data_IF_056518124063
#
_entry.id   IF_056518124063
#
_cell.length_a   1.000
_cell.length_b   1.000
_cell.length_c   1.000
_cell.angle_alpha   90.00
_cell.angle_beta   90.00
_cell.angle_gamma   90.00
#
_symmetry.space_group_name_H-M   'P 1'
#
loop_
_entity.id
_entity.type
_entity.pdbx_description
1 polymer ?
#
# COMPACT_ATOMS: atom_id res chain seq x y z
N UNK A 1 -17.48 -20.69 25.49
CA UNK A 1 -17.93 -19.47 24.51
C UNK A 1 -17.09 -18.05 24.45
N UNK A 2 -16.06 -18.19 24.06
CA UNK A 2 -15.59 -16.87 23.62
C UNK A 2 -15.54 -15.96 23.05
N UNK A 3 -16.16 -15.30 23.17
CA UNK A 3 -16.66 -13.76 22.75
C UNK A 3 -15.33 -12.59 22.42
N UNK A 4 -14.46 -13.11 21.45
CA UNK A 4 -13.75 -12.04 21.17
C UNK A 4 -14.45 -10.57 20.64
N UNK A 5 -13.27 -10.01 21.80
CA UNK A 5 -13.90 -8.24 21.33
C UNK A 5 -12.87 -7.70 20.32
N UNK A 6 -13.80 -7.35 19.23
CA UNK A 6 -13.26 -7.03 18.28
C UNK A 6 -13.09 -5.30 18.38
N UNK A 7 -11.83 -4.41 18.54
CA UNK A 7 -12.57 -2.97 18.71
C UNK A 7 -11.74 -2.74 17.00
N UNK A 8 -12.84 -2.17 16.63
CA UNK A 8 -12.66 -1.27 15.13
C UNK A 8 -11.92 -0.08 15.27
N UNK A 9 -10.56 0.40 15.24
CA UNK A 9 -9.95 1.54 15.20
C UNK A 9 -9.97 2.53 14.29
N UNK A 10 -10.72 3.72 14.22
CA UNK A 10 -10.78 4.14 13.28
C UNK A 10 -9.58 5.37 13.12
N UNK A 11 -8.74 4.96 12.67
CA UNK A 11 -7.48 5.77 12.13
C UNK A 11 -7.06 6.26 10.94
N UNK A 12 -7.87 7.32 10.83
CA UNK A 12 -7.57 8.33 9.38
C UNK A 12 -6.26 9.11 9.10
N UNK A 13 -5.75 9.16 9.85
CA UNK A 13 -4.15 9.74 10.17
C UNK A 13 -3.36 8.76 9.71
N UNK A 14 -3.42 7.22 9.90
CA UNK A 14 -2.24 5.99 9.52
C UNK A 14 -1.47 6.01 10.81
N UNK A 15 -1.41 6.80 12.26
CA UNK A 15 -0.71 6.89 13.00
C UNK A 15 0.22 5.60 13.41
N UNK A 16 -1.26 4.40 13.67
CA UNK A 16 -1.24 3.22 14.34
C UNK A 16 -0.43 2.39 13.69
N UNK A 17 -0.69 2.19 12.30
CA UNK A 17 -0.37 1.81 11.24
C UNK A 17 1.27 1.78 10.84
N UNK A 18 1.53 3.30 11.22
CA UNK A 18 3.01 3.33 10.98
C UNK A 18 4.40 2.83 12.37
N UNK A 19 3.71 2.65 13.31
CA UNK A 19 4.82 1.80 14.65
C UNK A 19 4.29 0.07 14.25
N UNK A 20 3.59 -0.34 14.24
CA UNK A 20 4.12 -1.69 13.41
C UNK A 20 4.46 -2.40 11.81
N UNK A 21 5.54 -2.90 11.79
CA UNK A 21 5.58 -3.34 10.54
C UNK A 21 4.82 -3.98 9.91
N UNK A 22 4.47 -3.42 8.38
CA UNK A 22 3.40 -4.25 8.15
C UNK A 22 3.52 -5.42 7.64
N UNK A 23 2.76 -6.34 7.87
CA UNK A 23 2.84 -7.76 7.54
C UNK A 23 2.71 -8.09 5.84
N UNK A 24 3.71 -8.23 5.31
CA UNK A 24 4.04 -8.31 4.12
C UNK A 24 3.08 -9.09 3.03
N UNK A 25 3.55 -10.08 3.18
CA UNK A 25 3.13 -11.53 2.80
C UNK A 25 1.80 -11.88 2.50
N UNK A 26 1.01 -11.36 3.83
CA UNK A 26 -0.57 -11.57 2.61
C UNK A 26 -1.26 -10.47 1.86
N UNK A 27 -0.78 -8.97 2.63
CA UNK A 27 -0.99 -8.46 1.51
C UNK A 27 -0.04 -8.49 -0.14
N UNK A 28 1.00 -8.94 -0.09
CA UNK A 28 1.51 -9.02 -1.82
C UNK A 28 0.60 -10.46 -2.26
N UNK A 29 0.38 -11.29 -1.68
CA UNK A 29 -0.59 -12.42 -1.99
C UNK A 29 -1.85 -11.38 -2.36
N UNK A 30 -2.54 -10.99 -2.03
CA UNK A 30 -3.95 -10.14 -2.08
C UNK A 30 -3.56 -9.54 -3.26
N UNK A 31 -2.55 -9.17 -3.52
CA UNK A 31 -1.86 -7.80 -4.59
C UNK A 31 -1.79 -8.75 -5.89
N UNK A 32 -1.05 -9.96 -5.74
CA UNK A 32 -1.21 -11.26 -6.84
C UNK A 32 -1.84 -11.54 -7.41
N UNK A 33 -3.52 -11.72 -6.19
CA UNK A 33 -4.49 -12.24 -6.61
C UNK A 33 -5.47 -11.34 -7.75
N UNK A 34 -5.37 -10.49 -6.86
CA UNK A 34 -6.05 -9.05 -7.63
C UNK A 34 -5.90 -8.80 -9.21
N UNK A 35 -4.34 -8.65 -9.29
CA UNK A 35 -3.96 -8.74 -10.66
C UNK A 35 -4.11 -9.60 -11.37
N UNK A 36 -4.25 -10.90 -10.79
CA UNK A 36 -4.71 -11.88 -11.92
C UNK A 36 -5.71 -11.92 -12.42
N UNK A 37 -6.53 -11.48 -11.91
CA UNK A 37 -7.92 -11.56 -12.75
C UNK A 37 -8.14 -11.00 -13.38
N UNK A 38 -8.83 -11.66 -14.79
CA UNK A 38 -8.85 -11.56 -16.03
C UNK A 38 -10.33 -11.18 -16.26
N UNK A 39 -11.09 -12.04 -15.60
CA UNK A 39 -12.59 -11.46 -15.59
C UNK A 39 -13.73 -12.27 -14.94
N UNK A 40 -13.41 -11.24 -13.91
CA UNK A 40 -14.42 -11.69 -12.12
C UNK A 40 -15.68 -11.63 -12.31
N UNK A 41 -16.44 -10.93 -13.74
CA UNK A 41 -17.53 -9.63 -13.92
C UNK A 41 -18.58 -11.00 -13.38
N UNK A 42 -18.77 -12.28 -13.24
CA UNK A 42 -19.55 -13.12 -12.96
C UNK A 42 -19.94 -13.58 -11.89
N UNK A 43 -18.82 -13.52 -10.71
CA UNK A 43 -18.56 -14.18 -9.69
C UNK A 43 -17.97 -12.82 -8.91
N UNK A 44 -17.61 -11.79 -8.65
CA UNK A 44 -17.16 -11.17 -7.78
C UNK A 44 -18.32 -9.73 -7.84
N UNK A 45 -19.18 -9.74 -6.64
CA UNK A 45 -19.69 -8.81 -6.03
C UNK A 45 -19.87 -7.23 -6.07
N UNK A 46 -20.07 -6.39 -7.01
CA UNK A 46 -19.61 -4.94 -7.12
C UNK A 46 -19.11 -4.45 -5.19
N UNK A 47 -19.69 -5.34 -4.30
CA UNK A 47 -19.47 -4.79 -2.42
C UNK A 47 -18.33 -5.65 -2.59
N UNK A 48 -18.06 -6.42 -3.14
CA UNK A 48 -16.86 -7.36 -2.73
C UNK A 48 -15.37 -6.49 -3.23
N UNK A 49 -15.62 -6.33 -4.39
CA UNK A 49 -14.96 -5.28 -5.57
C UNK A 49 -14.89 -4.04 -4.18
N UNK A 50 -15.68 -3.36 -4.21
CA UNK A 50 -15.18 -1.99 -3.33
C UNK A 50 -14.86 -2.05 -1.91
N UNK A 51 -14.85 -3.48 -1.20
CA UNK A 51 -14.24 -3.10 0.14
C UNK A 51 -12.96 -3.55 -0.19
N UNK A 52 -12.40 -4.49 -0.83
CA UNK A 52 -11.32 -4.68 -1.68
C UNK A 52 -10.54 -3.68 -2.14
N UNK A 53 -11.22 -2.78 -2.70
CA UNK A 53 -10.44 -1.16 -3.17
C UNK A 53 -9.71 -0.75 -2.28
N UNK A 54 -11.21 -0.76 -1.20
CA UNK A 54 -10.68 -0.15 0.27
C UNK A 54 -9.51 -0.30 0.92
N UNK A 55 -9.59 -1.76 1.19
CA UNK A 55 -8.65 -2.27 1.83
C UNK A 55 -6.70 -2.55 1.09
N UNK A 56 -6.90 -2.24 -0.07
CA UNK A 56 -6.08 -1.75 -0.56
C UNK A 56 -5.72 -0.55 -0.56
N UNK A 57 -6.62 0.33 -0.34
CA UNK A 57 -6.49 2.05 -0.24
C UNK A 57 -5.53 2.21 1.04
N UNK A 58 -5.88 1.64 2.21
CA UNK A 58 -5.41 1.45 3.32
C UNK A 58 -4.65 1.01 3.60
N UNK A 59 -4.04 -0.30 2.82
CA UNK A 59 -2.30 -0.73 2.51
C UNK A 59 -1.72 0.45 1.80
N UNK A 60 -2.02 0.31 0.63
CA UNK A 60 -0.84 1.50 0.52
C UNK A 60 -0.80 2.57 0.98
N UNK A 61 -1.77 3.58 1.95
CA UNK A 61 -1.54 4.69 2.55
C UNK A 61 -0.35 4.58 3.98
N UNK A 62 -0.25 2.63 4.42
CA UNK A 62 0.72 2.59 5.06
C UNK A 62 2.03 2.17 4.22
N UNK A 63 1.90 1.75 3.47
CA UNK A 63 3.10 1.12 2.71
C UNK A 63 4.04 2.77 2.06
N UNK A 64 2.79 3.60 1.80
CA UNK A 64 3.53 4.85 1.15
C UNK A 64 4.30 5.82 2.82
N UNK A 65 3.61 5.74 4.16
CA UNK A 65 4.55 5.70 5.00
C UNK A 65 5.74 5.34 5.36
N UNK A 66 5.78 4.44 5.24
CA UNK A 66 7.16 3.72 4.89
C UNK A 66 8.59 3.85 4.29
N UNK A 67 7.86 4.10 2.68
CA UNK A 67 8.18 4.46 2.02
C UNK A 67 8.88 6.40 2.04
N UNK A 68 8.14 7.02 2.84
CA UNK A 68 8.06 8.72 2.98
C UNK A 68 9.19 8.13 4.07
N UNK A 69 9.27 8.00 5.35
CA UNK A 69 10.38 7.18 6.41
C UNK A 69 11.62 6.81 5.70
N UNK A 70 11.56 6.02 5.27
CA UNK A 70 13.22 5.01 4.24
C UNK A 70 13.66 6.73 3.46
N UNK A 71 12.90 7.61 2.44
CA UNK A 71 12.82 8.65 1.65
C UNK A 71 13.64 9.65 2.44
N UNK A 72 12.73 10.14 3.66
CA UNK A 72 13.30 11.04 4.83
C UNK A 72 14.76 10.49 5.20
N UNK A 73 15.14 9.98 5.90
CA UNK A 73 16.50 9.07 5.90
C UNK A 73 17.86 9.54 4.86
N UNK A 74 17.54 9.50 3.48
CA UNK A 74 18.59 9.67 2.46
C UNK A 74 18.64 11.54 2.32
N UNK A 75 19.75 11.64 1.89
CA UNK A 75 20.11 13.35 1.95
C UNK A 75 19.37 13.92 0.76
N UNK A 76 19.09 14.91 1.45
CA UNK A 76 18.10 15.96 -0.27
C UNK A 76 18.79 15.71 -1.54
N UNK A 77 19.73 15.85 -1.55
CA UNK A 77 20.09 15.85 -3.02
C UNK A 77 20.50 14.45 -3.53
N UNK A 78 19.81 13.36 -2.88
CA UNK A 78 19.68 11.99 -2.99
C UNK A 78 18.33 11.84 -4.76
N UNK A 79 18.97 11.52 -5.61
CA UNK A 79 17.95 11.13 -6.49
C UNK A 79 16.60 10.00 -6.01
N UNK A 80 17.08 8.76 -5.27
CA UNK A 80 15.81 8.29 -4.81
C UNK A 80 14.90 8.66 -3.80
N UNK A 81 14.97 10.04 -2.78
CA UNK A 81 14.36 10.73 -2.43
C UNK A 81 13.47 11.24 -3.49
N UNK A 82 14.01 12.42 -4.05
CA UNK A 82 13.52 13.06 -5.15
C UNK A 82 11.75 12.49 -5.86
N UNK A 83 12.69 11.27 -6.36
CA UNK A 83 11.83 9.99 -6.97
C UNK A 83 10.53 9.50 -6.21
N UNK A 84 10.91 9.26 -5.06
CA UNK A 84 10.25 8.57 -3.89
C UNK A 84 8.96 9.90 -3.42
N UNK A 85 9.26 11.52 -3.23
CA UNK A 85 8.74 12.11 -3.64
C UNK A 85 7.37 12.50 -4.60
N UNK A 86 7.88 12.06 -5.49
CA UNK A 86 7.23 12.66 -6.57
C UNK A 86 5.82 11.30 -6.98
N UNK A 87 6.37 10.21 -6.65
CA UNK A 87 5.43 8.76 -6.35
C UNK A 87 4.77 8.72 -5.15
N UNK A 88 5.16 8.95 -4.38
CA UNK A 88 4.45 9.53 -2.96
C UNK A 88 2.89 10.92 -3.50
N UNK A 89 3.01 12.09 -3.94
CA UNK A 89 2.62 12.84 -4.36
C UNK A 89 1.50 12.29 -5.58
N UNK A 90 2.16 11.27 -6.40
CA UNK A 90 0.88 10.66 -7.24
C UNK A 90 0.20 9.79 -6.73
N UNK A 91 0.45 9.03 -5.80
CA UNK A 91 -0.18 7.81 -4.90
C UNK A 91 -1.31 8.85 -4.53
N UNK A 92 -0.68 9.95 -3.58
CA UNK A 92 -1.86 10.63 -2.81
C UNK A 92 -2.80 10.90 -3.96
N UNK A 93 -2.38 11.63 -4.78
CA UNK A 93 -3.62 12.20 -6.00
C UNK A 93 -4.41 11.10 -6.40
N UNK A 94 -3.84 9.86 -6.52
CA UNK A 94 -4.53 8.86 -7.08
C UNK A 94 -5.25 7.73 -5.85
N UNK A 95 -5.54 8.04 -4.51
CA UNK A 95 -5.41 7.78 -3.40
C UNK A 95 -6.83 8.63 -2.96
N UNK A 96 -7.41 9.77 -3.40
CA UNK A 96 -8.15 10.50 -2.75
C UNK A 96 -9.38 10.46 -3.63
N UNK A 97 -9.07 9.76 -4.69
CA UNK A 97 -10.39 9.71 -5.31
C UNK A 97 -11.50 8.82 -4.63
N UNK A 98 -12.36 8.66 -4.59
CA UNK A 98 -13.49 7.65 -3.78
C UNK A 98 -13.97 6.14 -4.38
N UNK A 99 -13.09 5.07 -3.75
CA UNK A 99 -12.92 3.52 -5.06
C UNK A 99 -14.92 3.15 -5.23
N UNK A 100 -14.32 3.10 -6.83
CA UNK A 100 -15.88 2.21 -7.39
C UNK A 100 -16.13 0.85 -6.59
N UNK A 101 -17.08 0.09 -6.94
CA UNK A 101 -17.00 -1.13 -7.29
C UNK A 101 -16.96 -2.20 -7.96
N UNK A 102 -15.79 -1.54 -8.56
CA UNK A 102 -15.63 -2.54 -10.01
C UNK A 102 -14.01 -3.16 -9.54
N UNK A 103 -13.92 -4.29 -10.04
CA UNK A 103 -12.55 -5.33 -10.57
C UNK A 103 -11.52 -4.09 -11.46
N UNK A 104 -12.23 -3.16 -11.85
CA UNK A 104 -10.67 -2.31 -13.14
C UNK A 104 -10.31 -1.40 -11.45
N UNK A 105 -11.17 -0.49 -10.44
CA UNK A 105 -10.67 -0.04 -9.51
C UNK A 105 -9.86 -0.90 -8.52
N UNK A 106 -10.43 -2.14 -7.71
CA UNK A 106 -9.68 -2.89 -6.73
C UNK A 106 -8.52 -2.83 -7.96
N UNK A 107 -8.39 -3.57 -8.95
CA UNK A 107 -7.00 -3.57 -9.70
C UNK A 107 -5.68 -2.58 -9.88
N UNK A 108 -6.41 -1.16 -9.76
CA UNK A 108 -6.14 0.00 -9.61
C UNK A 108 -5.25 0.19 -8.50
N UNK A 109 -5.79 -0.12 -7.36
CA UNK A 109 -5.18 -0.14 -6.13
C UNK A 109 -4.19 -0.64 -5.53
N UNK A 110 -4.21 -2.42 -6.42
CA UNK A 110 -3.37 -3.37 -6.16
C UNK A 110 -1.67 -3.24 -7.04
N UNK A 111 -2.22 -2.23 -8.29
CA UNK A 111 -1.13 -1.54 -9.04
C UNK A 111 -0.39 -0.38 -7.90
N UNK A 112 -0.81 0.90 -7.64
CA UNK A 112 -0.28 1.32 -6.70
C UNK A 112 0.63 0.85 -5.23
N UNK A 113 -0.36 -0.33 -4.69
CA UNK A 113 0.47 -0.99 -3.98
C UNK A 113 1.76 -1.96 -4.23
N UNK A 114 1.64 -2.56 -5.56
CA UNK A 114 2.70 -3.50 -6.04
C UNK A 114 3.87 -2.19 -6.30
N UNK A 115 3.05 -1.17 -7.02
CA UNK A 115 4.69 0.56 -6.95
C UNK A 115 5.49 0.67 -6.17
N UNK A 116 4.62 1.04 -4.94
CA UNK A 116 5.16 1.02 -3.62
C UNK A 116 5.91 -0.03 -2.81
N UNK A 117 6.03 -0.91 -3.34
CA UNK A 117 6.09 -2.00 -2.83
C UNK A 117 7.53 -1.97 -3.16
N UNK A 118 7.70 -2.48 -4.45
CA UNK A 118 9.30 -1.58 -5.27
C UNK A 118 10.07 -0.73 -5.16
N UNK A 119 9.24 0.54 -4.72
CA UNK A 119 9.69 1.41 -4.76
C UNK A 119 10.29 1.25 -2.99
N UNK A 120 9.47 0.64 -1.66
CA UNK A 120 10.29 0.32 -0.59
C UNK A 120 11.78 -0.31 -0.87
N UNK A 121 11.16 -1.79 -1.34
CA UNK A 121 12.89 -1.92 -1.54
C UNK A 121 13.68 -1.49 -2.52
N UNK A 122 13.72 -0.72 -2.91
CA UNK A 122 14.73 0.09 -4.17
C UNK A 122 15.49 0.89 -3.07
N UNK A 123 14.71 1.61 -1.67
CA UNK A 123 15.34 2.65 -0.45
C UNK A 123 15.82 1.43 0.44
N UNK A 124 15.32 0.47 0.57
CA UNK A 124 15.59 -0.56 1.32
C UNK A 124 17.47 -1.23 0.57
N UNK A 125 17.47 -1.91 -0.31
CA UNK A 125 18.48 -2.38 -0.65
C UNK A 125 20.10 -1.47 -0.54
N UNK A 126 19.90 -0.21 0.20
CA UNK A 126 20.89 0.05 0.59
C UNK A 126 21.29 0.29 2.44
N UNK A 127 21.06 -1.07 3.03
CA UNK A 127 21.95 -0.84 4.26
C UNK A 127 23.50 -0.68 3.99
N UNK A 128 24.06 0.03 4.55
CA UNK A 128 25.80 -0.02 4.15
C UNK A 128 26.27 -1.86 4.05
N UNK A 129 27.46 -1.98 3.61
CA UNK A 129 27.45 -3.17 3.61
C UNK A 129 28.92 -2.68 4.98
N UNK A 130 28.68 -2.96 6.36
CA UNK A 130 29.79 -2.58 7.10
C UNK A 130 31.30 -3.65 6.56
N UNK A 131 31.49 -2.74 5.72
CA UNK A 131 33.50 -3.60 5.48
C UNK A 131 34.30 -2.40 7.08
N UNK A 132 34.36 -3.59 7.85
CA UNK A 132 35.53 -2.92 8.80
C UNK A 132 35.61 -4.36 9.99
#
# INVERSE_FOLDING_TARGET
MVTSSHTVLYDPEGVVEAELPLDREPHELLVKTVLAWTDPGEALQPRDCHLIALELTGHARAVAGDVRRCAEKLPVSDGRRALAEVVLDETERRLATTPEGTVRCAQGRARIVRDLYERLDRLNTVRPVSSA
#
